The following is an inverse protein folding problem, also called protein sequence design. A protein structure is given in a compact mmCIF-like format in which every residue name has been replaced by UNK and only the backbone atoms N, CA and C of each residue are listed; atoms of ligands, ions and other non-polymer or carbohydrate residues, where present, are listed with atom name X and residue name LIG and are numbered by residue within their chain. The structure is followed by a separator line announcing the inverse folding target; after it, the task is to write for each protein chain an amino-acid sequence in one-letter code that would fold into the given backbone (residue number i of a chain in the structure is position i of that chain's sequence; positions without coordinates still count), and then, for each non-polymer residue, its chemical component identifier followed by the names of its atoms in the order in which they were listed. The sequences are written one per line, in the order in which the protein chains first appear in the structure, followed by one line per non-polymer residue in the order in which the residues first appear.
data_IF_023221926391
#
_entry.id   IF_023221926391
#
_cell.length_a   1.000
_cell.length_b   1.000
_cell.length_c   1.000
_cell.angle_alpha   90.00
_cell.angle_beta   90.00
_cell.angle_gamma   90.00
#
_symmetry.space_group_name_H-M   'P 1'
#
loop_
_entity.id
_entity.type
_entity.pdbx_description
1 polymer ?
#
# COMPACT_ATOMS: atom_id res chain seq x y z
N UNK A 1 3.90 -10.95 -13.86
CA UNK A 1 2.84 -10.94 -13.11
C UNK A 1 1.69 -9.86 -13.52
N UNK A 2 0.69 -9.95 -13.98
CA UNK A 2 -0.05 -8.27 -14.46
C UNK A 2 -0.75 -8.15 -13.15
N UNK A 3 -0.02 -6.60 -12.99
CA UNK A 3 -1.20 -5.59 -11.72
C UNK A 3 -1.66 -5.31 -12.33
N UNK A 4 -3.21 -6.13 -12.44
CA UNK A 4 -4.71 -5.47 -12.45
C UNK A 4 -5.20 -4.84 -11.14
N UNK A 5 -5.49 -3.56 -11.29
CA UNK A 5 -5.86 -3.00 -10.21
C UNK A 5 -7.05 -3.38 -9.78
N UNK A 6 -7.44 -4.79 -9.08
CA UNK A 6 -8.23 -5.51 -8.81
C UNK A 6 -8.65 -4.27 -7.64
N UNK A 7 -10.37 -3.91 -7.54
CA UNK A 7 -10.45 -2.71 -7.16
C UNK A 7 -11.89 -3.32 -6.32
N UNK A 8 -11.71 -2.96 -4.99
CA UNK A 8 -13.20 -3.95 -4.60
C UNK A 8 -14.41 -3.46 -4.89
N UNK A 9 -15.75 -3.79 -5.27
CA UNK A 9 -16.74 -3.36 -5.90
C UNK A 9 -17.37 -3.33 -4.35
N UNK A 10 -18.32 -1.93 -4.42
CA UNK A 10 -18.68 -1.35 -3.17
C UNK A 10 -19.70 -2.41 -2.79
N UNK A 11 -20.48 -3.26 -3.77
CA UNK A 11 -21.31 -4.69 -2.95
C UNK A 11 -20.63 -6.00 -2.43
N UNK A 12 -19.40 -6.04 -2.40
CA UNK A 12 -18.11 -6.51 -1.98
C UNK A 12 -18.70 -6.74 -0.50
N UNK A 13 -18.89 -8.00 0.24
CA UNK A 13 -19.58 -8.50 1.56
C UNK A 13 -17.68 -9.07 1.98
N UNK A 14 -17.89 -8.50 3.78
CA UNK A 14 -17.05 -8.73 4.27
C UNK A 14 -16.84 -10.00 4.81
N UNK A 15 -15.89 -10.86 4.50
CA UNK A 15 -15.93 -12.53 5.35
C UNK A 15 -15.27 -12.60 6.35
N UNK A 16 -13.84 -12.14 6.76
CA UNK A 16 -13.21 -12.24 7.71
C UNK A 16 -12.58 -10.79 7.89
N UNK A 17 -11.53 -10.79 8.91
CA UNK A 17 -10.93 -9.57 9.42
C UNK A 17 -9.99 -10.06 10.24
N UNK A 18 -8.82 -9.78 10.31
CA UNK A 18 -7.56 -10.53 10.96
C UNK A 18 -7.47 -9.49 11.97
N UNK A 19 -7.39 -10.12 13.01
CA UNK A 19 -6.93 -9.10 14.22
C UNK A 19 -5.62 -7.92 14.21
N UNK A 20 -6.15 -6.68 14.25
CA UNK A 20 -4.76 -5.39 14.50
C UNK A 20 -3.28 -5.88 14.94
N UNK A 21 -2.52 -5.94 14.19
CA UNK A 21 -0.78 -6.20 14.64
C UNK A 21 -0.34 -4.28 15.10
N UNK A 22 0.27 -4.68 16.05
CA UNK A 22 1.14 -2.90 16.12
C UNK A 22 2.65 -2.90 15.73
N UNK A 23 3.15 -1.88 15.60
CA UNK A 23 4.07 -1.76 15.76
C UNK A 23 5.08 -0.59 15.91
N UNK A 24 5.61 -0.02 16.77
CA UNK A 24 6.21 1.45 16.84
C UNK A 24 7.33 1.53 16.07
N UNK A 25 7.00 2.18 14.75
CA UNK A 25 8.32 2.71 14.02
C UNK A 25 9.29 3.83 14.85
N UNK A 26 10.41 3.81 14.74
CA UNK A 26 11.71 4.78 15.53
C UNK A 26 10.90 5.11 16.67
N UNK A 27 10.39 4.70 17.51
CA UNK A 27 9.91 4.79 18.88
C UNK A 27 8.73 6.39 18.72
N UNK A 28 8.11 6.45 17.81
CA UNK A 28 7.11 7.88 17.53
C UNK A 28 5.80 6.79 17.06
N UNK A 29 6.29 6.47 15.35
CA UNK A 29 4.86 6.70 14.77
C UNK A 29 4.11 5.21 15.39
N UNK A 30 2.92 5.29 15.84
CA UNK A 30 2.24 3.73 15.85
C UNK A 30 1.81 3.17 14.26
N UNK A 31 2.38 2.07 13.94
CA UNK A 31 1.37 1.42 12.76
C UNK A 31 0.80 -0.16 13.01
N UNK A 32 -0.03 0.47 12.41
CA UNK A 32 -0.86 -0.67 12.68
C UNK A 32 -1.31 -1.60 11.25
N UNK A 33 -1.27 -2.73 11.08
CA UNK A 33 -1.73 -3.60 10.12
C UNK A 33 -3.03 -4.73 10.22
N UNK A 34 -3.57 -4.54 9.46
CA UNK A 34 -4.93 -5.33 9.14
C UNK A 34 -5.52 -5.82 7.64
N UNK A 35 -5.67 -7.42 7.82
CA UNK A 35 -6.33 -7.41 6.56
C UNK A 35 -7.29 -7.97 6.73
N UNK A 36 -8.51 -7.38 5.55
CA UNK A 36 -9.84 -7.82 5.52
C UNK A 36 -10.41 -8.86 4.62
N UNK A 37 -10.65 -9.92 4.36
CA UNK A 37 -11.61 -10.50 3.05
C UNK A 37 -12.09 -10.22 2.86
N UNK A 38 -12.70 -9.89 1.59
CA UNK A 38 -13.60 -9.59 0.63
C UNK A 38 -14.27 -10.49 -0.27
N UNK A 39 -15.28 -10.44 -0.64
CA UNK A 39 -16.12 -11.74 -1.38
C UNK A 39 -17.08 -10.75 -2.23
N UNK A 40 -17.17 -11.21 -3.52
CA UNK A 40 -18.01 -10.65 -4.54
C UNK A 40 -18.13 -11.45 -5.50
N UNK A 41 -19.38 -11.24 -6.53
CA UNK A 41 -19.44 -11.85 -7.53
C UNK A 41 -19.18 -11.10 -8.86
N UNK A 42 -18.48 -11.46 -9.89
CA UNK A 42 -17.84 -11.07 -10.94
C UNK A 42 -18.95 -11.80 -12.06
N UNK A 43 -19.68 -10.95 -13.01
CA UNK A 43 -20.21 -11.30 -14.38
C UNK A 43 -21.63 -11.61 -14.32
N UNK A 44 -22.26 -11.55 -15.22
CA UNK A 44 -23.75 -12.24 -15.31
C UNK A 44 -24.38 -13.28 -15.81
N UNK A 45 -25.31 -14.08 -15.31
CA UNK A 45 -25.89 -14.97 -15.88
C UNK A 45 -25.15 -16.57 -15.66
N UNK A 46 -24.97 -17.40 -16.49
CA UNK A 46 -24.27 -18.71 -16.42
C UNK A 46 -22.39 -18.53 -16.11
N UNK A 47 -22.00 -17.31 -16.34
CA UNK A 47 -20.94 -17.04 -16.01
C UNK A 47 -20.22 -16.18 -14.79
N UNK A 48 -20.81 -16.32 -13.61
CA UNK A 48 -20.91 -16.04 -12.54
C UNK A 48 -19.63 -16.62 -11.75
N UNK A 49 -17.97 -15.62 -11.39
CA UNK A 49 -17.48 -16.38 -11.19
C UNK A 49 -17.15 -15.44 -9.28
N UNK A 50 -17.39 -16.33 -8.11
CA UNK A 50 -17.03 -16.03 -6.98
C UNK A 50 -15.31 -15.62 -6.89
N UNK A 51 -15.36 -14.28 -6.07
CA UNK A 51 -13.85 -13.79 -5.62
C UNK A 51 -13.76 -13.49 -4.52
N UNK A 52 -12.81 -13.85 -3.92
CA UNK A 52 -12.32 -13.96 -2.80
C UNK A 52 -10.94 -13.51 -2.74
N UNK A 53 -10.65 -11.88 -2.32
CA UNK A 53 -9.39 -11.21 -2.06
C UNK A 53 -9.62 -10.51 -0.74
N UNK A 54 -8.07 -10.40 -0.24
CA UNK A 54 -7.73 -9.52 1.31
C UNK A 54 -7.56 -8.17 0.71
N UNK A 55 -7.99 -7.41 1.24
CA UNK A 55 -7.19 -5.98 1.11
C UNK A 55 -6.69 -5.63 2.56
N UNK A 56 -5.12 -5.69 2.58
CA UNK A 56 -4.13 -5.09 3.38
C UNK A 56 -4.28 -3.51 3.19
N UNK A 57 -4.29 -3.57 5.09
CA UNK A 57 -4.21 -2.28 4.91
C UNK A 57 -2.93 -2.02 6.28
N UNK A 58 -2.68 -1.12 6.16
CA UNK A 58 -1.13 -0.53 6.89
C UNK A 58 -1.37 0.73 7.36
N UNK A 59 -2.00 1.15 8.55
CA UNK A 59 -2.06 2.23 8.95
C UNK A 59 -0.94 2.95 10.18
N UNK A 60 -0.25 4.50 9.48
CA UNK A 60 0.51 5.01 10.39
C UNK A 60 0.14 6.22 10.99
N UNK A 61 0.04 5.89 12.43
CA UNK A 61 -0.19 7.23 12.87
C UNK A 61 0.75 8.47 12.59
N UNK A 62 0.13 9.12 12.53
CA UNK A 62 0.90 10.68 12.08
C UNK A 62 0.87 11.82 12.84
N UNK A 63 -0.43 11.86 13.80
CA UNK A 63 -0.71 12.53 14.83
C UNK A 63 -0.07 13.78 15.17
N UNK A 64 1.51 13.25 15.53
CA UNK A 64 2.96 14.06 16.01
C UNK A 64 3.32 14.87 15.12
N UNK A 65 2.59 14.53 13.45
CA UNK A 65 3.04 15.97 12.46
C UNK A 65 2.16 16.83 12.42
N UNK A 66 0.94 17.32 13.30
CA UNK A 66 -0.02 18.32 13.83
C UNK A 66 -0.31 19.02 12.49
N UNK A 67 0.14 20.36 12.07
CA UNK A 67 0.11 21.36 11.04
C UNK A 67 1.08 20.84 9.87
N UNK A 68 1.46 20.01 10.19
CA UNK A 68 2.67 19.18 8.79
C UNK A 68 1.52 18.44 7.84
N UNK A 69 0.58 17.84 8.42
CA UNK A 69 -0.70 17.02 7.45
C UNK A 69 -1.24 17.90 6.71
N UNK A 70 -0.95 16.88 5.32
CA UNK A 70 -2.16 17.66 4.60
C UNK A 70 -2.70 16.30 3.29
N UNK A 71 -3.24 16.53 2.85
CA UNK A 71 -4.13 15.24 1.93
C UNK A 71 -3.44 15.34 0.50
N UNK A 72 -2.90 13.82 0.27
CA UNK A 72 -2.27 13.48 -0.82
C UNK A 72 -2.91 11.97 -1.42
N UNK A 73 -2.23 11.42 -2.24
CA UNK A 73 -2.34 9.79 -2.75
C UNK A 73 -1.06 9.70 -3.66
N UNK A 74 -0.78 8.82 -3.53
CA UNK A 74 0.10 7.99 -4.66
C UNK A 74 -0.41 6.74 -5.26
N UNK A 75 -0.35 6.41 -6.21
CA UNK A 75 0.01 5.13 -7.19
C UNK A 75 -1.82 5.20 -7.75
N UNK A 76 -2.30 5.99 -6.69
CA UNK A 76 -3.77 5.80 -7.27
C UNK A 76 -4.27 7.37 -8.23
N UNK A 77 -4.61 7.38 -9.55
CA UNK A 77 -4.48 8.65 -10.17
C UNK A 77 -5.94 9.30 -10.32
N UNK A 78 -6.64 8.59 -9.68
CA UNK A 78 -8.10 9.05 -9.82
C UNK A 78 -8.33 8.96 -7.96
N UNK A 79 -8.81 10.36 -7.13
CA UNK A 79 -9.22 10.26 -5.99
C UNK A 79 -9.90 11.65 -5.78
N UNK A 80 -10.92 11.54 -4.98
CA UNK A 80 -11.63 11.94 -4.53
C UNK A 80 -11.50 13.31 -3.85
N UNK A 81 -10.32 12.93 -3.10
CA UNK A 81 -9.48 13.81 -2.04
C UNK A 81 -8.65 15.31 -2.47
N UNK A 82 -8.50 15.13 -3.87
CA UNK A 82 -7.56 16.04 -4.63
C UNK A 82 -7.45 16.29 -6.09
N UNK A 83 -6.66 17.44 -6.87
CA UNK A 83 -6.57 16.98 -7.75
C UNK A 83 -5.10 16.68 -8.05
N UNK A 84 -5.12 16.06 -9.84
CA UNK A 84 -3.81 15.57 -9.97
C UNK A 84 -2.95 16.44 -10.53
N UNK A 85 -1.60 16.47 -9.35
CA UNK A 85 -0.57 17.44 -9.44
C UNK A 85 0.77 17.09 -10.46
N UNK A 86 0.66 17.95 -11.47
CA UNK A 86 1.91 17.62 -11.92
C UNK A 86 3.39 18.30 -11.57
N UNK A 87 4.27 17.44 -11.03
CA UNK A 87 5.60 17.80 -10.71
C UNK A 87 6.68 17.71 -12.03
N UNK A 88 7.52 18.42 -11.29
CA UNK A 88 9.34 18.68 -11.64
C UNK A 88 9.53 17.22 -12.74
N UNK A 89 9.50 16.39 -12.23
CA UNK A 89 9.82 15.00 -12.75
C UNK A 89 8.72 14.18 -13.72
N UNK A 90 8.91 13.71 -14.92
CA UNK A 90 7.91 13.62 -15.61
C UNK A 90 7.41 11.78 -15.22
N UNK A 91 8.92 11.29 -14.83
CA UNK A 91 8.78 9.40 -14.44
C UNK A 91 8.24 9.25 -13.17
N UNK A 92 8.49 10.40 -12.30
CA UNK A 92 7.72 10.41 -10.96
C UNK A 92 6.40 10.66 -11.33
N UNK A 93 5.57 11.30 -12.36
CA UNK A 93 4.74 11.90 -12.62
C UNK A 93 4.30 10.50 -13.04
N UNK A 94 4.62 10.01 -13.83
CA UNK A 94 4.03 8.75 -14.63
C UNK A 94 3.91 7.71 -13.15
N UNK A 95 4.27 7.03 -12.75
CA UNK A 95 4.59 6.02 -11.72
C UNK A 95 3.71 6.18 -10.86
N UNK A 96 4.10 7.48 -9.99
CA UNK A 96 2.94 8.12 -8.63
C UNK A 96 1.70 8.76 -8.93
N UNK A 97 1.69 8.73 -9.88
CA UNK A 97 0.48 9.45 -10.49
C UNK A 97 -0.43 10.56 -9.04
N UNK A 98 0.41 11.26 -8.77
CA UNK A 98 0.26 12.22 -7.45
C UNK A 98 -1.01 13.28 -7.35
N UNK A 99 -1.75 13.19 -6.80
CA UNK A 99 -3.07 13.46 -6.09
C UNK A 99 -3.08 14.59 -5.10
N UNK A 100 -3.42 15.77 -4.62
CA UNK A 100 -3.30 16.41 -3.38
C UNK A 100 -4.24 17.54 -3.62
N UNK A 101 -4.76 17.98 -2.55
CA UNK A 101 -5.60 19.50 -2.28
C UNK A 101 -4.57 20.65 -1.69
N UNK A 102 -3.62 20.12 -1.87
CA UNK A 102 -2.40 20.95 -1.27
C UNK A 102 -1.16 21.28 -1.97
N UNK A 103 -1.01 22.18 -3.01
CA UNK A 103 0.47 21.88 -4.17
C UNK A 103 1.37 22.55 -3.36
N UNK A 104 1.36 23.41 -2.56
CA UNK A 104 2.31 24.04 -2.04
C UNK A 104 3.31 22.87 -1.18
N UNK A 105 2.55 21.96 -0.02
CA UNK A 105 2.81 20.95 0.78
C UNK A 105 3.63 19.76 -0.41
N UNK A 106 2.72 19.65 -0.80
CA UNK A 106 3.97 18.54 -1.85
C UNK A 106 4.93 18.65 -2.77
N UNK A 107 4.80 20.02 -2.87
CA UNK A 107 6.19 20.20 -3.90
C UNK A 107 7.33 20.61 -2.51
N UNK A 108 7.21 20.70 -1.46
CA UNK A 108 8.03 20.85 -0.13
C UNK A 108 8.25 19.69 0.16
N UNK A 109 7.44 18.61 0.30
CA UNK A 109 7.52 17.04 0.25
C UNK A 109 8.79 16.41 -0.26
N UNK A 110 8.23 16.60 -2.03
CA UNK A 110 8.69 16.19 -2.87
C UNK A 110 10.00 16.95 -3.76
N UNK A 111 10.93 17.14 -2.91
CA UNK A 111 11.83 17.99 -3.76
C UNK A 111 12.45 17.06 -5.06
N UNK A 112 13.11 17.89 -5.87
CA UNK A 112 14.10 17.12 -7.06
C UNK A 112 14.60 15.80 -6.70
N UNK A 113 15.21 15.96 -5.70
CA UNK A 113 16.28 14.37 -4.83
C UNK A 113 14.84 13.83 -4.36
N UNK A 114 13.84 13.80 -3.84
CA UNK A 114 13.07 12.88 -3.12
C UNK A 114 12.47 12.33 -4.56
N UNK A 115 12.13 13.23 -5.40
CA UNK A 115 11.09 12.26 -6.79
C UNK A 115 12.33 11.27 -6.97
N UNK A 116 13.77 11.95 -7.80
CA UNK A 116 14.91 10.73 -8.13
C UNK A 116 14.95 9.65 -6.99
N UNK A 117 14.84 9.61 -6.16
CA UNK A 117 15.15 8.91 -4.98
C UNK A 117 13.80 8.12 -5.20
N UNK A 118 12.61 8.31 -5.00
CA UNK A 118 11.34 7.57 -5.05
C UNK A 118 11.57 6.32 -6.50
N UNK A 119 11.78 7.50 -7.08
CA UNK A 119 11.72 6.64 -8.71
C UNK A 119 12.72 5.74 -8.75
N UNK A 120 14.21 5.64 -8.24
CA UNK A 120 15.30 4.89 -8.20
C UNK A 120 14.74 3.71 -7.22
N UNK A 121 14.58 4.09 -6.32
CA UNK A 121 13.85 3.00 -5.07
C UNK A 121 12.84 2.03 -5.87
N UNK A 122 11.62 2.69 -6.24
CA UNK A 122 10.47 1.81 -7.38
C UNK A 122 11.19 1.10 -8.18
N UNK A 123 12.13 1.41 -9.40
CA UNK A 123 12.93 0.81 -10.48
C UNK A 123 13.75 -0.62 -9.82
N UNK A 124 14.58 -0.10 -8.43
CA UNK A 124 15.40 -1.49 -8.08
C UNK A 124 14.66 -2.49 -7.26
N UNK A 125 13.50 -1.92 -6.30
CA UNK A 125 13.02 -2.88 -5.68
C UNK A 125 11.34 -3.43 -6.10
N UNK A 126 10.89 -2.72 -6.82
CA UNK A 126 9.21 -2.79 -7.23
C UNK A 126 9.12 -4.63 -7.54
N UNK A 127 10.16 -5.32 -8.31
CA UNK A 127 10.20 -6.77 -8.77
C UNK A 127 10.42 -7.83 -7.20
N UNK A 128 10.87 -7.49 -6.23
CA UNK A 128 11.43 -8.23 -5.07
C UNK A 128 10.06 -8.24 -3.92
N UNK A 129 9.38 -7.14 -4.34
CA UNK A 129 7.78 -7.00 -3.23
C UNK A 129 7.08 -7.44 -4.00
N UNK A 130 5.74 -7.86 -2.47
CA UNK A 130 4.74 -8.60 -3.08
C UNK A 130 3.82 -7.42 -3.42
N UNK A 131 3.99 -5.89 -3.19
CA UNK A 131 3.33 -4.92 -3.60
C UNK A 131 3.84 -3.44 -4.13
N UNK A 132 4.14 -3.53 -5.90
CA UNK A 132 5.00 -2.80 -5.98
C UNK A 132 4.41 -0.89 -6.41
N UNK A 133 3.24 -0.98 -6.08
CA UNK A 133 1.69 -0.05 -6.49
C UNK A 133 1.16 -0.20 -5.42
N UNK A 134 1.00 0.23 -3.95
CA UNK A 134 0.21 0.26 -3.29
C UNK A 134 -0.71 1.51 -3.35
N UNK A 135 -1.37 1.62 -3.16
CA UNK A 135 -2.59 2.87 -3.24
C UNK A 135 -1.59 3.50 -1.78
N UNK A 136 -1.04 4.75 -1.60
CA UNK A 136 -1.17 5.77 -0.14
C UNK A 136 -1.84 6.35 -0.76
N UNK A 137 -2.65 6.89 1.02
CA UNK A 137 -3.26 8.15 1.13
C UNK A 137 -2.79 8.45 2.48
N UNK A 138 -2.92 9.65 2.46
CA UNK A 138 -2.50 10.67 3.82
C UNK A 138 -4.11 11.22 4.00
N UNK A 139 -4.95 11.55 4.71
CA UNK A 139 -6.22 12.10 5.14
C UNK A 139 -5.87 12.78 6.53
N UNK A 140 -5.57 14.04 6.58
CA UNK A 140 -5.07 14.93 7.63
C UNK A 140 -6.11 14.99 8.61
N UNK A 141 -7.94 14.99 7.94
CA UNK A 141 -8.75 14.68 9.39
C UNK A 141 -8.79 13.70 10.28
N UNK A 142 -7.96 12.53 9.80
CA UNK A 142 -7.64 11.43 10.05
C UNK A 142 -6.44 10.82 11.08
N UNK A 143 -5.38 12.04 11.15
CA UNK A 143 -4.44 11.91 11.73
C UNK A 143 -3.27 10.69 11.23
N UNK A 144 -3.59 9.98 10.16
CA UNK A 144 -2.86 8.82 9.39
C UNK A 144 -2.40 8.77 7.84
N UNK A 145 -1.36 8.27 7.86
CA UNK A 145 -1.07 7.60 6.36
C UNK A 145 -1.54 6.00 6.41
N UNK A 146 -1.93 5.87 5.29
CA UNK A 146 -2.67 4.48 4.67
C UNK A 146 -2.29 3.94 3.75
N UNK A 147 -1.30 3.08 3.67
CA UNK A 147 -1.41 1.91 2.74
C UNK A 147 -2.48 0.60 2.41
N UNK A 148 -3.04 0.90 0.95
CA UNK A 148 -3.90 -0.19 1.06
C UNK A 148 -3.60 -1.09 0.10
N UNK A 149 -3.34 -2.91 -0.51
CA UNK A 149 -3.25 -3.41 -1.67
C UNK A 149 -4.51 -4.40 -1.31
N UNK A 150 -4.63 -4.83 -2.38
CA UNK A 150 -5.55 -5.94 -2.68
C UNK A 150 -4.90 -7.26 -3.98
N UNK A 151 -4.65 -8.27 -2.43
CA UNK A 151 -4.27 -9.81 -2.98
C UNK A 151 -4.97 -10.82 -2.92
N UNK A 152 -3.92 -12.03 -3.50
CA UNK A 152 -4.83 -13.26 -3.14
C UNK A 152 -4.62 -13.90 -1.82
N UNK A 153 -4.20 -13.06 -1.21
CA UNK A 153 -3.18 -13.19 0.17
C UNK A 153 -3.06 -12.38 1.14
N UNK A 154 -3.25 -12.21 2.19
CA UNK A 154 -3.14 -11.21 3.33
C UNK A 154 -1.92 -10.85 3.41
N UNK A 155 -1.60 -9.83 3.88
CA UNK A 155 0.06 -9.43 4.03
C UNK A 155 0.34 -9.13 5.74
N UNK A 156 1.83 -9.67 5.63
CA UNK A 156 2.20 -10.84 7.00
C UNK A 156 1.35 -11.95 7.74
N UNK A 157 0.43 -12.30 6.83
CA UNK A 157 -0.04 -13.74 7.04
C UNK A 157 0.65 -15.04 6.60
N UNK A 158 0.79 -15.68 7.94
CA UNK A 158 1.90 -16.95 7.30
C UNK A 158 0.98 -17.99 6.41
N UNK A 159 1.16 -17.73 5.35
CA UNK A 159 0.14 -18.94 4.42
C UNK A 159 1.07 -19.94 4.08
N UNK A 160 0.84 -20.81 4.44
CA UNK A 160 1.18 -22.69 4.70
C UNK A 160 0.63 -23.12 3.51
N UNK A 161 1.41 -23.93 2.64
CA UNK A 161 0.99 -24.23 1.14
C UNK A 161 1.45 -25.86 2.39
N UNK A 162 0.08 -26.92 2.28
CA UNK A 162 0.33 -27.93 2.83
C UNK A 162 1.12 -28.52 2.16
N UNK A 163 2.24 -29.43 1.64
CA UNK A 163 2.98 -30.39 0.80
C UNK A 163 3.82 -31.58 1.56
N UNK A 164 3.83 -32.83 1.13
CA UNK A 164 4.49 -33.57 1.17
C UNK A 164 5.75 -33.61 1.60
N UNK A 165 6.32 -32.88 1.11
CA UNK A 165 7.47 -32.44 0.84
C UNK A 165 8.18 -31.80 1.87
N UNK A 166 8.69 -31.13 3.07
CA UNK A 166 9.16 -30.46 4.26
C UNK A 166 9.79 -29.66 3.43
N UNK A 167 10.45 -29.39 2.86
CA UNK A 167 12.04 -28.80 2.22
C UNK A 167 11.09 -27.46 1.59
N UNK A 168 9.88 -28.10 0.73
CA UNK A 168 9.28 -27.32 -0.28
C UNK A 168 8.16 -26.50 0.63
N UNK A 169 7.78 -26.64 1.61
CA UNK A 169 7.13 -25.52 3.02
C UNK A 169 8.08 -24.84 3.86
N UNK A 170 9.34 -25.98 3.81
CA UNK A 170 10.18 -24.35 4.19
C UNK A 170 10.56 -23.05 3.65
N UNK A 171 11.02 -23.69 2.45
CA UNK A 171 11.20 -22.49 1.32
C UNK A 171 10.26 -21.93 0.74
N UNK A 172 8.90 -22.14 0.96
CA UNK A 172 7.57 -21.25 1.15
C UNK A 172 7.67 -20.20 1.74
N UNK A 173 7.68 -20.96 3.14
CA UNK A 173 7.61 -19.88 4.72
C UNK A 173 8.36 -19.09 4.48
N UNK A 174 9.83 -19.74 4.15
CA UNK A 174 11.08 -17.91 4.57
C UNK A 174 10.79 -17.46 3.40
N UNK A 175 10.25 -17.78 2.00
CA UNK A 175 10.35 -16.66 0.68
C UNK A 175 8.99 -15.80 1.52
N UNK A 176 7.90 -16.31 2.07
CA UNK A 176 6.86 -15.49 2.29
C UNK A 176 7.39 -14.65 3.25
N UNK A 177 7.69 -14.78 4.10
CA UNK A 177 8.23 -13.92 5.27
C UNK A 177 9.41 -12.97 4.75
N UNK A 178 10.39 -13.16 3.87
CA UNK A 178 11.16 -12.69 3.14
C UNK A 178 10.24 -11.10 2.37
N UNK A 179 9.58 -11.62 1.45
CA UNK A 179 8.83 -10.74 0.41
C UNK A 179 7.83 -9.95 1.48
N UNK A 180 7.27 -10.51 2.77
CA UNK A 180 6.36 -9.38 3.70
C UNK A 180 6.96 -8.50 4.45
N UNK A 181 8.34 -8.83 4.98
CA UNK A 181 9.64 -8.23 5.49
C UNK A 181 9.76 -7.09 4.75
N UNK A 182 10.23 -7.48 3.20
CA UNK A 182 11.04 -6.68 2.38
C UNK A 182 10.36 -5.60 1.90
N UNK A 183 8.78 -6.48 1.64
CA UNK A 183 7.53 -5.25 1.44
C UNK A 183 7.35 -4.38 2.46
N UNK A 184 7.34 -4.27 3.40
CA UNK A 184 7.11 -3.87 4.79
C UNK A 184 8.40 -2.53 4.63
N UNK A 185 9.34 -3.05 4.67
CA UNK A 185 10.59 -1.83 4.13
C UNK A 185 10.59 -1.20 3.70
N UNK A 186 9.51 -1.57 1.83
CA UNK A 186 9.46 -0.63 0.72
C UNK A 186 8.17 0.27 0.62
N UNK A 187 7.44 -0.10 1.73
CA UNK A 187 6.59 0.89 1.97
C UNK A 187 7.23 1.76 2.78
N UNK A 188 7.66 1.41 3.92
CA UNK A 188 8.58 2.49 4.95
C UNK A 188 8.93 4.01 4.29
N UNK A 189 9.86 3.07 3.13
CA UNK A 189 10.55 3.89 2.38
C UNK A 189 9.69 5.06 1.83
N UNK A 190 8.53 4.93 1.11
CA UNK A 190 7.77 6.29 0.66
C UNK A 190 7.34 6.91 2.30
N UNK A 191 7.18 6.40 3.29
CA UNK A 191 7.28 6.90 4.32
C UNK A 191 7.97 8.27 4.60
N UNK A 192 9.09 7.71 4.86
CA UNK A 192 10.55 8.37 4.77
C UNK A 192 10.18 9.73 4.36
N UNK A 193 9.71 9.79 2.96
CA UNK A 193 9.71 10.97 2.16
C UNK A 193 8.78 11.84 2.59
N UNK A 194 7.78 11.24 3.07
CA UNK A 194 5.93 11.93 2.99
C UNK A 194 6.45 12.56 4.33
N UNK A 195 6.95 11.76 5.96
CA UNK A 195 7.12 12.47 7.21
C UNK A 195 8.34 13.48 7.80
N UNK A 196 9.45 13.21 6.44
CA UNK A 196 10.10 14.38 7.09
C UNK A 196 10.29 15.94 6.64
N UNK A 197 8.52 16.10 6.40
CA UNK A 197 8.30 17.56 6.46
C UNK A 197 8.00 17.93 8.02
#
# INVERSE_FOLDING_TARGET
MYYHNVSIPSDAKIIDITPPRKLLLHNKYMVVTQNVLYRWVEGSGKNQRERNRWNSYIKVDTSILKDRQFNFTLFRGNNPLGNKVKLENDRFNKIFKLTTNNELKIRQMYTPLAMETSVAWYDKERKNVKFPEPSISSIASREYVMFSNIGEKGFMNLDFAFSVKSEKVFKAIVKDIYSDSFSFYYLIAFLHFSLYL
#
